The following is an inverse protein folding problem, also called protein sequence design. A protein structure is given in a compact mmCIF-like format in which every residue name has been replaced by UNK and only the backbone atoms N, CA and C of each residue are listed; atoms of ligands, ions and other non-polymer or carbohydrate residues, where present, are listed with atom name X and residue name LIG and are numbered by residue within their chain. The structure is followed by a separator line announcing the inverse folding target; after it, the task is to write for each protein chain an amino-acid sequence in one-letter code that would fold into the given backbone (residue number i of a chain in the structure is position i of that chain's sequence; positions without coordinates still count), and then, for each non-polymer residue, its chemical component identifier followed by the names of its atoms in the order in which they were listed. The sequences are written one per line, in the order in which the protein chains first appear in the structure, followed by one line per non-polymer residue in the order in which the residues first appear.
data_IF_149936206436
#
_entry.id   IF_149936206436
#
_cell.length_a   1.000
_cell.length_b   1.000
_cell.length_c   1.000
_cell.angle_alpha   90.00
_cell.angle_beta   90.00
_cell.angle_gamma   90.00
#
_symmetry.space_group_name_H-M   'P 1'
#
loop_
_entity.id
_entity.type
_entity.pdbx_description
1 polymer ?
#
# COMPACT_ATOMS: atom_id res chain seq x y z
N UNK A 1 10.65 -1.52 -17.17
CA UNK A 1 9.54 -0.65 -16.92
C UNK A 1 8.60 -0.90 -18.30
N UNK A 2 8.55 -0.75 -19.46
CA UNK A 2 8.17 -1.35 -20.66
C UNK A 2 7.89 -2.59 -21.07
N UNK A 3 8.29 -3.81 -20.13
CA UNK A 3 8.12 -4.48 -20.09
C UNK A 3 6.41 -4.78 -19.14
N UNK A 4 6.25 -4.04 -17.96
CA UNK A 4 5.59 -3.91 -17.06
C UNK A 4 4.33 -3.24 -17.95
N UNK A 5 4.66 -2.76 -18.36
CA UNK A 5 3.54 -1.92 -19.08
C UNK A 5 2.81 -2.50 -20.26
N UNK A 6 3.90 -3.91 -20.97
CA UNK A 6 3.40 -4.16 -21.96
C UNK A 6 2.38 -5.67 -21.20
N UNK A 7 2.73 -6.27 -20.20
CA UNK A 7 2.16 -6.64 -19.49
C UNK A 7 0.51 -6.47 -18.95
N UNK A 8 0.46 -5.23 -18.51
CA UNK A 8 -0.40 -4.19 -18.03
C UNK A 8 -1.41 -4.38 -19.36
N UNK A 9 -0.94 -4.00 -20.59
CA UNK A 9 -2.25 -3.39 -21.70
C UNK A 9 -2.12 -4.77 -22.49
N UNK A 10 -1.20 -6.14 -22.01
CA UNK A 10 -1.92 -7.81 -22.87
C UNK A 10 -2.98 -8.14 -21.83
N UNK A 11 -3.60 -7.47 -20.77
CA UNK A 11 -4.82 -7.54 -20.25
C UNK A 11 -3.84 -9.25 -19.23
N UNK A 12 -3.01 -9.15 -19.18
CA UNK A 12 -2.41 -10.08 -18.17
C UNK A 12 -2.79 -10.05 -16.63
N UNK A 13 -3.09 -9.11 -16.29
CA UNK A 13 -3.36 -8.65 -14.77
C UNK A 13 -4.85 -9.41 -14.93
N UNK A 14 -5.36 -9.05 -15.94
CA UNK A 14 -7.47 -9.39 -16.22
C UNK A 14 -7.09 -11.43 -16.14
N UNK A 15 -6.40 -12.16 -16.53
CA UNK A 15 -6.02 -13.19 -17.07
C UNK A 15 -5.32 -13.96 -15.52
N UNK A 16 -4.39 -13.37 -14.79
CA UNK A 16 -4.57 -13.75 -13.57
C UNK A 16 -5.54 -13.81 -12.32
N UNK A 17 -5.87 -12.61 -12.61
CA UNK A 17 -7.06 -12.37 -11.91
C UNK A 17 -8.87 -13.13 -11.52
N UNK A 18 -8.35 -13.92 -12.90
CA UNK A 18 -10.00 -14.70 -14.02
C UNK A 18 -9.25 -15.72 -13.64
N UNK A 19 -8.06 -16.19 -14.08
CA UNK A 19 -7.66 -17.68 -13.86
C UNK A 19 -7.16 -18.20 -12.42
N UNK A 20 -7.97 -18.06 -11.57
CA UNK A 20 -7.52 -18.54 -9.78
C UNK A 20 -7.43 -19.89 -9.89
N UNK A 21 -8.16 -21.08 -10.62
CA UNK A 21 -8.35 -22.71 -10.78
C UNK A 21 -7.64 -23.25 -11.90
N UNK A 22 -6.09 -23.40 -12.09
CA UNK A 22 -5.55 -24.06 -13.21
C UNK A 22 -4.24 -24.09 -13.07
N UNK A 23 -3.53 -23.17 -12.57
CA UNK A 23 -2.26 -22.90 -12.78
C UNK A 23 -1.42 -23.93 -11.34
N UNK A 24 -1.02 -25.04 -11.45
CA UNK A 24 -0.25 -25.80 -10.18
C UNK A 24 1.29 -24.85 -9.92
N UNK A 25 1.39 -24.50 -9.51
CA UNK A 25 2.74 -24.03 -8.76
C UNK A 25 3.54 -24.72 -9.20
N UNK A 26 4.74 -24.59 -9.61
CA UNK A 26 5.88 -25.75 -10.15
C UNK A 26 7.00 -25.16 -8.70
N UNK A 27 6.58 -26.07 -7.60
CA UNK A 27 7.49 -26.72 -6.82
C UNK A 27 8.99 -26.92 -7.00
N UNK A 28 10.06 -26.31 -7.09
CA UNK A 28 11.11 -26.39 -7.35
C UNK A 28 12.05 -27.19 -6.37
N UNK A 29 11.70 -27.32 -5.30
CA UNK A 29 12.31 -27.90 -3.71
C UNK A 29 11.00 -28.06 -2.72
N UNK A 30 11.08 -28.72 -1.79
CA UNK A 30 10.39 -29.07 -0.85
C UNK A 30 9.83 -27.86 -0.01
N UNK A 31 10.38 -26.54 -0.47
CA UNK A 31 9.98 -24.92 0.86
C UNK A 31 8.94 -24.36 -0.40
N UNK A 32 7.93 -24.14 -0.08
CA UNK A 32 7.05 -23.28 -0.50
C UNK A 32 7.84 -21.60 -0.22
N UNK A 33 8.07 -20.58 -0.91
CA UNK A 33 9.00 -19.93 -1.22
C UNK A 33 7.59 -18.38 -0.90
N UNK A 34 6.69 -19.00 -1.88
CA UNK A 34 5.48 -17.86 -1.66
C UNK A 34 5.07 -17.82 -0.13
N UNK A 35 4.92 -19.12 0.47
CA UNK A 35 4.57 -19.00 1.98
C UNK A 35 5.89 -18.26 3.06
N UNK A 36 7.00 -18.52 2.61
CA UNK A 36 7.97 -17.87 3.37
C UNK A 36 8.07 -16.48 3.35
N UNK A 37 7.56 -16.37 1.95
CA UNK A 37 8.35 -14.55 1.64
C UNK A 37 6.76 -13.80 2.75
N UNK A 38 5.56 -14.66 2.22
CA UNK A 38 4.20 -14.22 3.35
C UNK A 38 4.67 -13.46 4.74
N UNK A 39 5.30 -15.12 4.77
CA UNK A 39 5.45 -15.25 6.82
C UNK A 39 6.37 -13.92 6.67
N UNK A 40 7.38 -13.98 6.24
CA UNK A 40 8.60 -12.97 6.64
C UNK A 40 7.87 -11.21 6.61
N UNK A 41 7.00 -10.99 5.07
CA UNK A 41 6.41 -9.87 5.43
C UNK A 41 5.48 -9.40 6.27
N UNK A 42 4.32 -10.60 6.68
CA UNK A 42 3.67 -10.19 7.77
C UNK A 42 4.65 -10.05 9.48
N UNK A 43 5.55 -10.84 9.38
CA UNK A 43 6.50 -9.94 10.24
C UNK A 43 6.66 -9.29 10.54
N UNK A 44 7.50 -8.50 9.31
CA UNK A 44 7.40 -7.32 9.00
C UNK A 44 6.67 -5.93 9.73
N UNK A 45 5.19 -6.42 8.68
CA UNK A 45 4.24 -5.77 9.29
C UNK A 45 4.03 -5.66 10.57
N UNK A 46 3.61 -6.67 11.33
CA UNK A 46 3.11 -6.92 12.80
C UNK A 46 4.29 -6.64 13.75
N UNK A 47 5.08 -6.72 13.48
CA UNK A 47 6.37 -6.12 14.67
C UNK A 47 6.94 -5.12 14.67
N UNK A 48 7.02 -4.14 12.85
CA UNK A 48 7.33 -2.83 13.06
C UNK A 48 6.57 -2.03 12.46
N UNK A 49 5.73 -2.34 11.30
CA UNK A 49 4.89 -1.19 10.80
C UNK A 49 4.23 -1.07 11.93
N UNK A 50 2.96 -1.63 12.31
CA UNK A 50 2.07 -1.80 12.82
C UNK A 50 2.26 -0.85 14.38
N UNK A 51 3.14 -0.98 14.96
CA UNK A 51 3.66 -0.55 15.98
C UNK A 51 3.90 0.94 15.66
N UNK A 52 5.21 1.11 14.73
CA UNK A 52 5.62 2.41 14.04
C UNK A 52 4.48 3.62 13.41
N UNK A 53 2.82 2.55 13.19
CA UNK A 53 2.06 4.00 12.79
C UNK A 53 0.64 3.72 13.67
N UNK A 54 1.52 3.47 14.84
CA UNK A 54 -0.09 3.51 15.79
C UNK A 54 -0.25 4.84 15.95
N UNK A 55 0.16 6.00 16.47
CA UNK A 55 -0.51 7.33 16.28
C UNK A 55 -1.17 7.50 15.16
N UNK A 56 -0.84 7.72 14.23
CA UNK A 56 -1.46 7.75 13.03
C UNK A 56 -3.06 7.49 12.89
N UNK A 57 -2.88 5.37 13.26
CA UNK A 57 -3.75 4.61 12.85
C UNK A 57 -5.05 5.06 14.37
N UNK A 58 -4.27 5.69 14.92
CA UNK A 58 -5.46 6.04 16.54
C UNK A 58 -5.96 7.55 16.27
N UNK A 59 -5.04 8.63 15.07
CA UNK A 59 -5.84 9.20 14.74
C UNK A 59 -7.07 9.39 13.93
N UNK A 60 -6.80 8.49 13.02
CA UNK A 60 -7.86 8.16 12.17
C UNK A 60 -8.72 7.64 13.19
N UNK A 61 -8.46 6.76 13.31
CA UNK A 61 -9.75 5.97 14.39
C UNK A 61 -10.84 6.81 15.30
N UNK A 62 -9.88 7.94 15.87
CA UNK A 62 -10.59 8.74 16.87
C UNK A 62 -11.02 9.75 15.72
N UNK A 63 -10.92 10.22 14.74
CA UNK A 63 -11.96 10.86 14.08
C UNK A 63 -12.88 9.94 13.00
N UNK A 64 -13.12 8.56 13.29
CA UNK A 64 -14.34 8.16 12.70
C UNK A 64 -15.54 8.16 13.72
N UNK A 65 -14.66 7.77 14.70
CA UNK A 65 -15.52 7.57 15.88
C UNK A 65 -16.03 8.30 16.42
N UNK A 66 -15.24 9.79 16.87
CA UNK A 66 -16.47 10.81 16.88
C UNK A 66 -17.41 11.47 16.01
N UNK A 67 -16.71 11.69 14.81
CA UNK A 67 -17.62 11.22 13.63
C UNK A 67 -19.14 10.27 13.91
N UNK A 68 -19.10 9.41 14.19
CA UNK A 68 -20.10 8.53 14.47
C UNK A 68 -20.57 8.73 15.80
N UNK A 69 -20.05 9.24 16.71
CA UNK A 69 -20.62 9.29 17.74
C UNK A 69 -21.83 10.87 17.92
N UNK A 70 -21.25 11.33 17.27
CA UNK A 70 -21.30 13.06 17.11
C UNK A 70 -23.29 12.86 16.07
N UNK A 71 -23.28 11.82 15.04
CA UNK A 71 -24.25 11.68 14.41
C UNK A 71 -25.32 10.98 15.22
N UNK A 72 -25.16 10.49 16.47
CA UNK A 72 -26.21 10.04 17.22
C UNK A 72 -27.20 10.67 17.76
N UNK A 73 -28.74 10.62 18.21
CA UNK A 73 -29.57 11.37 18.27
C UNK A 73 -29.79 11.89 19.87
N UNK A 74 -28.88 10.39 20.79
CA UNK A 74 -28.38 10.68 21.78
C UNK A 74 -27.22 11.89 22.53
N UNK A 75 -26.57 12.17 21.35
CA UNK A 75 -25.25 13.03 21.74
C UNK A 75 -26.24 14.56 21.26
N UNK A 76 -26.54 14.49 20.14
CA UNK A 76 -27.19 15.76 20.19
C UNK A 76 -27.94 16.35 21.28
N UNK A 77 -28.50 15.77 21.75
CA UNK A 77 -29.45 15.79 23.10
C UNK A 77 -28.97 16.18 24.26
N UNK A 78 -27.13 15.91 24.29
CA UNK A 78 -26.48 16.33 25.37
C UNK A 78 -25.45 17.24 25.47
N UNK A 79 -25.30 17.70 24.45
CA UNK A 79 -23.83 18.66 23.71
C UNK A 79 -23.78 19.63 24.47
N UNK A 80 -24.83 20.11 25.16
CA UNK A 80 -25.28 21.47 25.83
C UNK A 80 -24.91 21.18 27.42
N UNK A 81 -25.04 19.96 27.43
CA UNK A 81 -24.51 19.94 29.07
C UNK A 81 -23.17 20.15 29.23
N UNK A 82 -22.74 20.68 30.64
CA UNK A 82 -21.44 20.65 31.13
C UNK A 82 -20.82 19.46 31.50
N UNK A 83 -19.67 19.38 30.85
CA UNK A 83 -18.77 17.78 30.87
C UNK A 83 -18.39 16.96 30.06
N UNK A 84 -19.75 16.99 29.63
CA UNK A 84 -20.16 15.69 28.46
C UNK A 84 -19.25 15.52 27.47
N UNK A 85 -18.63 16.93 26.56
CA UNK A 85 -17.84 16.79 25.60
C UNK A 85 -15.94 16.08 26.25
N UNK A 86 -16.32 16.51 27.37
CA UNK A 86 -14.95 15.91 28.25
C UNK A 86 -15.20 14.61 28.71
N UNK A 87 -16.31 14.23 28.96
CA UNK A 87 -16.88 12.38 28.97
C UNK A 87 -16.29 11.79 27.33
N UNK A 88 -17.08 12.49 27.03
CA UNK A 88 -17.24 11.76 25.45
C UNK A 88 -15.32 11.83 24.75
N UNK A 89 -14.71 12.19 24.77
CA UNK A 89 -13.57 12.37 24.17
C UNK A 89 -12.78 11.47 25.04
N UNK A 90 -12.84 11.07 26.29
CA UNK A 90 -12.68 10.30 27.15
C UNK A 90 -12.74 8.56 26.92
N UNK A 91 -14.18 8.58 26.61
CA UNK A 91 -14.46 7.83 26.19
C UNK A 91 -13.97 7.13 24.80
N UNK A 92 -14.30 8.00 23.75
CA UNK A 92 -13.49 7.79 22.29
C UNK A 92 -11.80 7.30 22.62
N UNK A 93 -11.26 8.23 23.23
CA UNK A 93 -9.70 7.65 23.72
C UNK A 93 -9.54 6.54 24.53
N UNK A 94 -10.46 5.42 24.57
CA UNK A 94 -10.66 4.30 25.34
C UNK A 94 -11.04 3.59 24.07
N UNK A 95 -12.06 3.41 23.24
CA UNK A 95 -12.42 3.21 22.54
C UNK A 95 -11.64 2.80 20.82
N UNK A 96 -10.64 3.54 20.89
CA UNK A 96 -9.59 3.92 19.68
C UNK A 96 -8.33 3.27 20.18
N UNK A 97 -8.33 3.03 21.50
CA UNK A 97 -6.89 2.20 22.10
C UNK A 97 -7.37 0.68 22.13
N UNK A 98 -8.78 0.28 22.54
CA UNK A 98 -8.94 -0.61 22.74
C UNK A 98 -8.93 -1.71 21.07
N UNK A 99 -9.93 -0.71 20.20
CA UNK A 99 -10.23 -1.09 18.54
C UNK A 99 -8.82 -1.56 18.26
N UNK A 100 -7.54 -0.58 18.39
CA UNK A 100 -6.38 -0.68 17.76
C UNK A 100 -5.69 -1.55 18.27
N UNK A 101 -5.66 -1.70 19.73
CA UNK A 101 -4.92 -3.06 20.40
C UNK A 101 -5.68 -4.17 19.97
N UNK A 102 -6.59 -4.37 20.18
CA UNK A 102 -7.89 -5.39 19.73
C UNK A 102 -7.01 -6.38 17.99
N UNK A 103 -7.25 -5.15 17.09
CA UNK A 103 -6.60 -5.57 15.87
C UNK A 103 -5.10 -5.56 16.02
N UNK A 104 -4.40 -5.24 16.65
CA UNK A 104 -2.83 -5.23 16.86
C UNK A 104 -2.51 -6.93 17.32
N UNK A 105 -3.02 -7.60 18.05
CA UNK A 105 -3.30 -8.61 19.09
C UNK A 105 -3.79 -9.57 17.76
N UNK A 106 -4.87 -9.41 17.13
CA UNK A 106 -5.65 -10.30 16.41
C UNK A 106 -4.24 -10.49 14.91
N UNK A 107 -3.79 -9.27 14.87
CA UNK A 107 -2.46 -9.67 13.59
C UNK A 107 -1.48 -10.37 14.06
N UNK A 108 -1.22 -10.54 15.62
CA UNK A 108 0.05 -11.32 15.86
C UNK A 108 -0.45 -12.73 16.07
N UNK A 109 -1.77 -13.01 16.27
CA UNK A 109 -2.52 -14.56 15.63
C UNK A 109 -2.25 -14.81 14.59
N UNK A 110 -1.07 -13.85 13.25
CA UNK A 110 -0.62 -14.67 12.12
C UNK A 110 0.77 -14.97 12.43
N UNK A 111 1.78 -14.99 13.49
CA UNK A 111 2.58 -15.66 14.05
C UNK A 111 3.25 -16.68 14.25
N UNK A 112 2.14 -16.97 14.59
CA UNK A 112 1.25 -18.45 15.85
C UNK A 112 0.75 -19.28 15.37
N UNK A 113 1.33 -20.73 14.95
CA UNK A 113 0.64 -21.71 14.44
C UNK A 113 -0.74 -22.10 15.12
N UNK A 114 -2.12 -21.41 14.64
CA UNK A 114 -2.91 -22.00 15.13
C UNK A 114 -4.51 -22.26 14.05
N UNK A 115 -4.32 -23.62 13.84
CA UNK A 115 -5.31 -24.69 12.90
C UNK A 115 -6.26 -24.13 12.48
N UNK A 116 -7.12 -23.46 13.74
CA UNK A 116 -8.52 -22.56 13.69
C UNK A 116 -8.31 -21.28 12.80
N UNK A 117 -7.45 -20.82 13.27
CA UNK A 117 -7.57 -18.95 12.76
C UNK A 117 -7.08 -19.45 11.27
N UNK A 118 -6.55 -20.17 11.16
CA UNK A 118 -5.44 -21.00 9.49
C UNK A 118 -6.68 -20.73 9.15
N UNK A 119 -7.80 -21.61 8.89
CA UNK A 119 -8.97 -22.01 8.41
C UNK A 119 -9.56 -21.21 8.38
N UNK A 120 -9.94 -20.41 9.30
CA UNK A 120 -11.00 -19.04 8.95
C UNK A 120 -10.36 -18.04 8.32
N UNK A 121 -8.84 -17.90 8.17
CA UNK A 121 -7.98 -17.24 7.05
C UNK A 121 -8.41 -17.48 6.02
N UNK A 122 -7.98 -18.95 5.21
CA UNK A 122 -8.31 -19.33 4.11
C UNK A 122 -9.22 -19.09 3.63
N UNK A 123 -10.63 -19.38 4.80
CA UNK A 123 -11.82 -19.51 3.72
C UNK A 123 -12.56 -17.69 3.96
N UNK A 124 -12.17 -16.86 4.41
CA UNK A 124 -12.09 -15.38 4.32
C UNK A 124 -11.25 -15.24 2.61
N UNK A 125 -9.98 -15.53 2.79
CA UNK A 125 -9.13 -15.30 1.57
C UNK A 125 -9.81 -15.56 0.18
N UNK A 126 -10.77 -17.15 0.49
CA UNK A 126 -11.27 -17.33 -0.10
C UNK A 126 -12.24 -16.83 -1.08
N UNK A 127 -12.98 -16.62 0.00
CA UNK A 127 -14.04 -15.24 -0.41
C UNK A 127 -13.93 -14.42 -1.13
N UNK A 128 -12.64 -13.55 -0.24
CA UNK A 128 -12.70 -12.45 -0.76
C UNK A 128 -12.07 -11.99 -1.88
N UNK A 129 -10.95 -13.23 -2.55
CA UNK A 129 -10.64 -13.23 -4.09
C UNK A 129 -11.69 -13.66 -5.17
N UNK A 130 -12.59 -14.53 -4.50
CA UNK A 130 -13.92 -14.81 -5.59
C UNK A 130 -14.85 -13.58 -5.61
N UNK A 131 -15.24 -12.80 -4.65
CA UNK A 131 -15.88 -11.58 -4.56
C UNK A 131 -15.53 -10.20 -5.09
N UNK A 132 -14.30 -10.36 -5.26
CA UNK A 132 -13.15 -9.04 -5.97
C UNK A 132 -13.15 -9.19 -6.87
N UNK A 133 -12.76 -10.98 -7.66
CA UNK A 133 -12.98 -11.05 -9.08
C UNK A 133 -14.17 -11.09 -9.73
N UNK A 134 -15.33 -11.16 -9.33
CA UNK A 134 -16.49 -11.25 -9.56
C UNK A 134 -17.02 -9.95 -9.78
N UNK A 135 -16.73 -8.46 -8.86
CA UNK A 135 -16.98 -7.20 -9.27
C UNK A 135 -15.94 -6.77 -9.99
N UNK A 136 -14.90 -6.64 -10.13
CA UNK A 136 -13.73 -6.28 -10.69
C UNK A 136 -14.23 -6.80 -12.29
N UNK A 137 -14.49 -7.79 -12.84
CA UNK A 137 -15.49 -7.92 -14.25
C UNK A 137 -16.71 -7.38 -14.53
N UNK A 138 -17.35 -7.23 -13.70
CA UNK A 138 -18.95 -6.77 -13.34
C UNK A 138 -19.21 -5.15 -13.66
N UNK A 139 -18.03 -4.56 -13.02
CA UNK A 139 -17.79 -3.11 -13.08
C UNK A 139 -16.91 -2.72 -14.22
N UNK A 140 -16.21 -3.01 -15.00
CA UNK A 140 -15.22 -2.86 -15.74
C UNK A 140 -14.17 -2.21 -14.98
N UNK A 141 -14.01 -2.30 -13.73
CA UNK A 141 -12.96 -1.79 -12.79
C UNK A 141 -11.53 -2.27 -13.19
N UNK A 142 -11.70 -3.49 -13.73
CA UNK A 142 -10.22 -3.65 -14.22
C UNK A 142 -9.53 -2.95 -15.13
N UNK A 143 -10.32 -2.44 -16.10
CA UNK A 143 -9.62 -1.57 -17.33
C UNK A 143 -9.54 -0.14 -16.55
N UNK A 144 -10.19 0.00 -15.71
CA UNK A 144 -9.83 1.89 -14.89
C UNK A 144 -8.19 1.35 -14.19
N UNK A 145 -8.27 0.13 -13.59
CA UNK A 145 -7.01 -0.05 -13.00
C UNK A 145 -5.90 -0.35 -13.77
N UNK A 146 -5.51 -1.09 -14.38
CA UNK A 146 -4.90 -0.76 -15.74
C UNK A 146 -5.00 0.35 -16.79
N UNK A 147 -5.71 1.43 -16.41
CA UNK A 147 -5.44 3.11 -17.13
C UNK A 147 -4.31 3.34 -16.19
N UNK A 148 -5.24 3.39 -14.82
CA UNK A 148 -4.37 4.04 -13.70
C UNK A 148 -2.57 3.76 -13.05
N UNK A 149 -2.84 2.63 -13.49
CA UNK A 149 -1.20 1.68 -13.46
C UNK A 149 -0.54 2.60 -14.65
N UNK A 150 -1.13 2.30 -15.81
CA UNK A 150 -0.27 2.77 -16.55
C UNK A 150 -0.10 4.35 -16.80
N UNK A 151 -0.75 5.03 -16.45
CA UNK A 151 -0.62 6.24 -15.79
C UNK A 151 0.55 6.54 -14.80
N UNK A 152 0.86 5.99 -13.59
CA UNK A 152 1.51 5.90 -12.60
C UNK A 152 2.61 5.80 -12.85
N UNK A 153 2.96 4.71 -13.87
CA UNK A 153 4.09 4.08 -14.65
C UNK A 153 4.85 5.45 -15.51
N UNK A 154 3.70 6.20 -16.55
CA UNK A 154 4.45 7.47 -17.01
C UNK A 154 5.26 8.22 -15.82
N UNK A 155 4.20 8.32 -14.39
CA UNK A 155 4.57 9.40 -14.74
C UNK A 155 5.60 9.48 -13.48
N UNK A 156 6.12 8.13 -12.97
CA UNK A 156 7.40 7.76 -12.39
C UNK A 156 8.53 7.75 -13.82
N UNK A 157 8.37 7.57 -14.94
CA UNK A 157 9.31 7.20 -15.84
C UNK A 157 9.59 9.10 -16.41
N UNK A 158 8.50 10.08 -16.31
CA UNK A 158 8.64 11.30 -16.47
C UNK A 158 9.74 11.88 -15.41
N UNK A 159 9.05 11.48 -13.82
CA UNK A 159 9.82 12.15 -12.53
C UNK A 159 11.16 11.77 -12.76
N UNK A 160 11.98 10.47 -13.50
CA UNK A 160 13.18 9.63 -13.50
C UNK A 160 13.95 10.17 -14.46
N UNK A 161 13.32 10.42 -15.67
CA UNK A 161 13.84 11.35 -16.86
C UNK A 161 14.50 12.57 -16.33
N UNK A 162 13.55 13.52 -15.62
CA UNK A 162 13.60 14.93 -15.01
C UNK A 162 15.19 14.78 -13.93
N UNK A 163 14.94 13.83 -13.14
CA UNK A 163 16.39 13.71 -12.34
C UNK A 163 17.45 13.78 -13.04
N UNK A 164 17.57 12.92 -13.89
CA UNK A 164 18.65 12.83 -14.65
C UNK A 164 19.13 13.74 -15.87
N UNK A 165 17.65 14.75 -16.24
CA UNK A 165 18.44 15.83 -16.65
C UNK A 165 19.07 16.82 -16.34
N UNK A 166 18.52 16.99 -14.81
CA UNK A 166 19.38 18.15 -14.02
C UNK A 166 20.87 17.81 -14.19
N UNK A 167 20.94 16.18 -13.40
CA UNK A 167 22.50 15.54 -12.85
C UNK A 167 23.84 15.61 -14.34
N UNK A 168 22.65 15.33 -15.62
CA UNK A 168 23.61 15.24 -16.64
C UNK A 168 23.95 16.50 -17.62
N UNK A 169 23.60 17.37 -17.25
CA UNK A 169 23.01 18.91 -17.90
C UNK A 169 24.48 19.50 -16.87
N UNK A 170 24.21 19.44 -15.69
CA UNK A 170 26.03 19.84 -14.98
C UNK A 170 26.88 19.23 -15.45
N UNK A 171 27.07 17.87 -15.27
CA UNK A 171 28.04 17.40 -15.71
C UNK A 171 28.49 17.73 -17.45
N UNK A 172 27.49 17.72 -18.39
CA UNK A 172 28.09 18.31 -19.45
C UNK A 172 28.39 19.43 -19.81
N UNK A 173 28.00 20.37 -18.74
CA UNK A 173 28.20 21.84 -18.89
C UNK A 173 29.86 22.27 -18.36
N UNK A 174 30.34 21.15 -17.04
CA UNK A 174 31.43 21.06 -16.55
C UNK A 174 32.30 20.61 -17.65
N UNK A 175 32.34 19.77 -18.10
CA UNK A 175 33.21 18.84 -19.10
C UNK A 175 33.94 19.77 -20.22
N UNK A 176 32.51 20.67 -20.45
CA UNK A 176 32.74 21.63 -21.77
C UNK A 176 33.32 22.61 -21.13
N UNK A 177 33.28 23.58 -20.02
CA UNK A 177 33.97 24.38 -19.49
C UNK A 177 35.38 23.85 -19.19
N UNK A 178 35.84 22.90 -19.29
CA UNK A 178 36.81 22.36 -18.68
C UNK A 178 37.90 22.05 -20.14
N UNK A 179 36.89 21.99 -21.04
CA UNK A 179 37.27 21.77 -22.53
C UNK A 179 37.89 22.81 -22.99
N UNK A 180 37.23 24.33 -22.71
CA UNK A 180 37.54 25.45 -22.91
C UNK A 180 38.68 25.90 -22.91
N UNK A 181 38.81 25.58 -21.44
CA UNK A 181 40.08 26.13 -20.67
C UNK A 181 41.30 25.23 -21.12
N UNK A 182 41.18 24.36 -21.54
CA UNK A 182 42.69 23.71 -21.87
C UNK A 182 42.80 23.62 -23.35
N UNK A 183 42.15 25.00 -23.90
CA UNK A 183 42.77 25.38 -25.40
C UNK A 183 43.06 26.46 -25.38
N UNK A 184 44.34 26.78 -24.70
CA UNK A 184 45.42 28.23 -25.30
C UNK A 184 45.58 28.42 -26.75
N UNK A 185 45.04 29.61 -27.05
CA UNK A 185 45.35 30.33 -28.39
C UNK A 185 46.79 29.97 -29.11
N UNK A 186 46.95 29.05 -29.79
CA UNK A 186 48.50 29.34 -30.57
C UNK A 186 48.38 30.24 -31.36
N UNK A 187 49.24 31.50 -31.53
CA UNK A 187 49.01 32.71 -32.41
C UNK A 187 49.94 31.51 -33.88
N UNK A 188 49.42 31.85 -34.79
CA UNK A 188 50.07 31.53 -36.18
C UNK A 188 51.26 32.69 -35.93
N UNK A 189 52.68 32.32 -36.12
CA UNK A 189 53.43 33.30 -36.76
C UNK A 189 54.33 32.13 -37.86
#
# INVERSE_FOLDING_TARGET
MDQVQVTINNGTIREVLIKQNTTQYIDINDVNETSELVKLMANLIINKVIPEIRTEAEEFLRYNVDKALTQTPAYQGLENVPGVKAMQSQLTERLVSQLYQGLSVGLQGLLIEDPDFDRLLEKLVEKFSKSLGSELQAEHSIEQIESLLNDLLEEIKINYIQNLSQENIENILEQTHALRQEKPLTQYK
#
